data_IF_368249097380
#
_entry.id   IF_368249097380
#
_cell.length_a   1.000
_cell.length_b   1.000
_cell.length_c   1.000
_cell.angle_alpha   90.00
_cell.angle_beta   90.00
_cell.angle_gamma   90.00
#
_symmetry.space_group_name_H-M   'P 1'
#
loop_
_entity.id
_entity.type
_entity.pdbx_description
1 polymer ?
#
# COMPACT_ATOMS: atom_id res chain seq x y z
N UNK A 1 -4.36 -14.56 38.03
CA UNK A 1 -6.09 -14.13 38.14
C UNK A 1 -6.04 -13.38 36.71
N UNK A 2 -6.47 -14.56 36.46
CA UNK A 2 -6.51 -13.69 34.34
C UNK A 2 -8.05 -13.41 34.25
N UNK A 3 -7.49 -11.89 33.38
CA UNK A 3 -9.06 -10.88 32.84
C UNK A 3 -9.04 -11.63 31.78
N UNK A 4 -10.22 -12.53 31.79
CA UNK A 4 -10.86 -13.51 30.53
C UNK A 4 -11.69 -12.24 30.33
N UNK A 5 -11.55 -11.58 29.12
CA UNK A 5 -12.21 -10.50 28.03
C UNK A 5 -13.54 -11.20 27.95
N UNK A 6 -14.91 -11.16 27.81
CA UNK A 6 -16.04 -11.30 27.80
C UNK A 6 -15.86 -10.88 26.31
N UNK A 7 -15.82 -12.00 25.03
CA UNK A 7 -16.24 -11.47 23.45
C UNK A 7 -14.78 -11.18 22.87
N UNK A 8 -14.10 -12.81 23.09
CA UNK A 8 -13.37 -13.04 21.53
C UNK A 8 -12.85 -12.33 20.33
N UNK A 9 -12.99 -10.61 20.73
CA UNK A 9 -12.53 -10.09 19.60
C UNK A 9 -10.39 -9.97 19.90
N UNK A 10 -9.53 -10.92 19.47
CA UNK A 10 -8.39 -10.56 19.22
C UNK A 10 -7.69 -9.11 18.35
N UNK A 11 -7.49 -7.92 19.01
CA UNK A 11 -7.50 -6.91 18.23
C UNK A 11 -6.21 -7.41 17.08
N UNK A 12 -5.54 -8.46 16.72
CA UNK A 12 -4.82 -8.65 15.67
C UNK A 12 -5.54 -9.58 14.26
N UNK A 13 -6.51 -10.33 15.20
CA UNK A 13 -7.45 -10.89 14.35
C UNK A 13 -8.62 -10.07 13.39
N UNK A 14 -9.07 -9.24 14.01
CA UNK A 14 -9.79 -8.04 13.68
C UNK A 14 -8.74 -6.98 12.62
N UNK A 15 -7.75 -6.94 12.84
CA UNK A 15 -6.46 -6.33 11.85
C UNK A 15 -6.27 -7.62 10.66
N UNK A 16 -6.06 -8.45 11.08
CA UNK A 16 -5.94 -9.18 9.71
C UNK A 16 -7.39 -9.47 8.94
N UNK A 17 -8.62 -9.38 9.40
CA UNK A 17 -10.28 -9.28 8.71
C UNK A 17 -9.61 -7.99 7.66
N UNK A 18 -9.67 -7.19 8.28
CA UNK A 18 -9.26 -5.50 7.48
C UNK A 18 -8.16 -6.03 6.34
N UNK A 19 -7.17 -6.65 6.64
CA UNK A 19 -6.03 -6.53 5.61
C UNK A 19 -6.73 -7.44 4.43
N UNK A 20 -7.29 -8.62 4.95
CA UNK A 20 -7.95 -9.49 3.86
C UNK A 20 -8.74 -9.05 3.11
N UNK A 21 -9.47 -8.74 3.59
CA UNK A 21 -10.68 -7.57 3.46
C UNK A 21 -10.42 -6.77 1.78
N UNK A 22 -9.43 -5.50 2.36
CA UNK A 22 -8.79 -5.04 1.18
C UNK A 22 -7.76 -5.64 0.04
N UNK A 23 -6.86 -6.95 0.48
CA UNK A 23 -6.04 -7.44 -0.02
C UNK A 23 -6.94 -7.81 -0.91
N UNK A 24 -8.04 -8.73 -1.19
CA UNK A 24 -9.16 -9.45 -1.91
C UNK A 24 -9.37 -8.37 -2.57
N UNK A 25 -10.28 -7.32 -2.12
CA UNK A 25 -10.45 -6.07 -3.41
C UNK A 25 -9.71 -5.54 -4.24
N UNK A 26 -8.26 -5.59 -4.28
CA UNK A 26 -7.36 -5.29 -4.81
C UNK A 26 -6.83 -6.51 -5.78
N UNK A 27 -7.24 -7.47 -5.63
CA UNK A 27 -7.10 -8.75 -6.60
C UNK A 27 -8.34 -9.26 -7.28
N UNK A 28 -9.60 -8.77 -6.57
CA UNK A 28 -11.22 -9.39 -7.09
C UNK A 28 -11.89 -7.94 -7.48
N UNK A 29 -11.48 -6.80 -8.03
CA UNK A 29 -12.59 -5.83 -8.50
C UNK A 29 -12.86 -6.60 -9.79
N UNK A 30 -13.24 -7.36 -9.97
CA UNK A 30 -14.38 -7.56 -11.09
C UNK A 30 -14.16 -8.04 -12.74
N UNK A 31 -12.61 -7.09 -13.08
CA UNK A 31 -11.67 -7.03 -14.41
C UNK A 31 -10.69 -7.96 -14.32
N UNK A 32 -9.85 -8.44 -15.35
CA UNK A 32 -8.64 -8.83 -15.70
C UNK A 32 -7.81 -7.33 -15.36
N UNK A 33 -7.85 -6.70 -16.04
CA UNK A 33 -7.28 -5.22 -15.70
C UNK A 33 -7.38 -4.48 -14.51
N UNK A 34 -8.16 -4.97 -13.54
CA UNK A 34 -7.91 -4.39 -11.41
C UNK A 34 -6.95 -5.55 -11.13
N UNK A 35 -6.83 -6.33 -11.44
CA UNK A 35 -5.73 -7.52 -10.91
C UNK A 35 -4.35 -6.68 -10.96
N UNK A 36 -4.62 -6.26 -12.31
CA UNK A 36 -3.15 -5.75 -12.97
C UNK A 36 -2.60 -4.29 -12.78
N UNK A 37 -4.07 -3.44 -12.05
CA UNK A 37 -3.85 -2.60 -11.46
C UNK A 37 -3.65 -2.03 -10.13
N UNK A 38 -3.94 -3.27 -9.59
CA UNK A 38 -3.95 -3.31 -7.97
C UNK A 38 -2.23 -4.08 -7.92
N UNK A 39 -1.87 -4.47 -8.78
CA UNK A 39 -0.74 -4.65 -8.77
C UNK A 39 0.24 -3.51 -8.56
N UNK A 40 0.09 -2.68 -9.97
CA UNK A 40 0.62 -1.74 -10.57
C UNK A 40 0.90 -0.22 -9.12
N UNK A 41 -0.63 -0.06 -8.47
CA UNK A 41 -0.96 0.52 -7.47
C UNK A 41 0.08 -0.25 -6.30
N UNK A 42 0.33 -1.28 -5.88
CA UNK A 42 0.69 -1.73 -4.77
C UNK A 42 2.25 -1.33 -4.73
N UNK A 43 2.91 -1.76 -6.07
CA UNK A 43 4.44 -1.47 -6.48
C UNK A 43 4.42 0.18 -6.73
N UNK A 44 3.66 1.41 -7.39
CA UNK A 44 3.66 2.43 -6.80
C UNK A 44 3.73 2.91 -5.71
N UNK A 45 3.14 2.28 -4.81
CA UNK A 45 2.71 3.26 -3.21
C UNK A 45 4.18 2.83 -2.84
N UNK A 46 4.52 1.26 -2.77
CA UNK A 46 6.03 0.85 -2.78
C UNK A 46 7.09 1.66 -2.66
N UNK A 47 7.26 2.06 -4.22
CA UNK A 47 8.03 2.86 -4.31
C UNK A 47 8.02 4.51 -4.14
N UNK A 48 6.61 5.15 -3.83
CA UNK A 48 6.09 6.57 -3.31
C UNK A 48 6.71 6.30 -1.90
N UNK A 49 6.05 5.75 -1.05
CA UNK A 49 6.71 5.58 0.59
C UNK A 49 8.02 5.54 0.59
N UNK A 50 8.94 4.67 -0.30
CA UNK A 50 10.23 5.38 -0.37
C UNK A 50 11.16 6.36 -0.62
N UNK A 51 10.68 7.21 -1.93
CA UNK A 51 11.12 7.98 -2.50
C UNK A 51 11.83 9.66 -1.13
N UNK A 52 11.23 9.21 -0.22
CA UNK A 52 12.50 10.33 0.95
C UNK A 52 13.42 10.51 0.54
N UNK A 53 14.01 11.54 -0.81
CA UNK A 53 15.16 11.70 -1.28
C UNK A 53 16.00 11.06 -2.32
N UNK A 54 15.97 9.81 -2.31
CA UNK A 54 17.13 9.02 -2.84
C UNK A 54 16.43 8.09 -3.92
N UNK A 55 15.13 8.27 -4.34
CA UNK A 55 14.67 7.41 -5.31
C UNK A 55 14.52 5.70 -4.55
N UNK A 56 14.14 4.60 -4.91
CA UNK A 56 13.60 3.46 -4.26
C UNK A 56 14.53 2.30 -5.20
N UNK A 57 15.03 1.28 -4.55
CA UNK A 57 15.69 -0.01 -5.35
C UNK A 57 14.67 -0.93 -4.93
N UNK A 58 15.03 -1.75 -6.45
CA UNK A 58 13.92 -3.25 -6.44
C UNK A 58 14.45 -4.04 -5.15
N UNK A 59 15.22 -4.16 -4.65
CA UNK A 59 15.09 -5.05 -3.26
C UNK A 59 14.79 -4.30 -2.20
N UNK A 60 14.39 -2.84 -1.92
CA UNK A 60 13.66 -2.07 -0.89
C UNK A 60 12.24 -2.01 -1.45
N UNK A 61 11.79 -2.34 -2.83
CA UNK A 61 10.43 -2.52 -3.22
C UNK A 61 10.12 -3.75 -2.75
N UNK A 62 10.65 -4.90 -2.91
CA UNK A 62 10.88 -6.50 -2.58
C UNK A 62 10.75 -6.22 -0.76
N UNK A 63 11.04 -5.71 0.10
CA UNK A 63 11.48 -5.43 1.28
C UNK A 63 10.07 -4.71 1.85
N UNK A 64 9.34 -4.04 1.36
CA UNK A 64 8.23 -3.30 1.36
C UNK A 64 7.36 -4.27 1.32
N UNK A 65 6.70 -4.96 0.03
CA UNK A 65 5.81 -5.67 -0.47
C UNK A 65 5.80 -6.91 -0.02
N UNK A 66 6.67 -7.56 1.50
CA UNK A 66 7.30 -8.34 1.90
C UNK A 66 7.34 -9.76 1.07
N UNK A 67 7.38 -9.32 -0.57
CA UNK A 67 7.65 -10.85 -1.68
C UNK A 67 9.06 -10.53 -1.72
N UNK A 68 9.54 -11.88 -2.74
CA UNK A 68 10.67 -12.15 -3.35
C UNK A 68 11.07 -11.03 -4.53
N UNK A 69 12.62 -10.74 -4.27
CA UNK A 69 13.53 -9.99 -5.53
C UNK A 69 12.51 -10.09 -6.72
N UNK A 70 12.58 -11.40 -6.99
CA UNK A 70 11.75 -11.83 -8.59
C UNK A 70 10.56 -11.18 -8.37
N UNK A 71 9.61 -11.49 -8.04
CA UNK A 71 8.40 -11.30 -8.53
C UNK A 71 8.58 -9.51 -7.96
N UNK A 72 9.16 -8.84 -7.26
CA UNK A 72 9.47 -7.15 -7.41
C UNK A 72 10.47 -7.26 -8.56
N UNK A 73 11.07 -7.07 -9.00
CA UNK A 73 11.35 -7.61 -10.29
C UNK A 73 10.60 -7.11 -11.54
N UNK A 74 9.60 -8.45 -11.44
CA UNK A 74 8.41 -8.45 -13.05
C UNK A 74 7.58 -7.39 -12.21
N UNK A 75 6.62 -6.96 -11.23
CA UNK A 75 6.02 -5.97 -10.58
C UNK A 75 6.80 -4.86 -11.65
N UNK A 76 8.30 -4.29 -11.07
CA UNK A 76 8.55 -2.75 -11.45
C UNK A 76 8.44 -3.07 -12.90
N UNK A 77 9.34 -3.86 -13.20
CA UNK A 77 9.48 -4.03 -14.88
C UNK A 77 8.39 -3.55 -15.32
N UNK A 78 7.07 -4.40 -15.09
CA UNK A 78 5.64 -3.70 -15.85
C UNK A 78 5.12 -2.62 -15.82
N UNK A 79 5.24 -2.33 -14.78
CA UNK A 79 4.83 -0.78 -13.84
C UNK A 79 5.66 0.20 -14.64
N UNK A 80 7.04 0.08 -15.08
CA UNK A 80 7.98 0.86 -15.87
C UNK A 80 7.23 0.69 -17.63
N UNK A 81 6.99 -0.42 -17.80
CA UNK A 81 6.48 -0.68 -19.29
C UNK A 81 5.03 -0.28 -19.26
N UNK A 82 4.24 0.45 -18.37
CA UNK A 82 2.91 0.62 -18.65
C UNK A 82 2.91 2.10 -18.23
N UNK A 83 4.22 2.79 -18.01
CA UNK A 83 4.70 4.29 -17.87
C UNK A 83 4.42 4.93 -16.80
N UNK A 84 4.24 3.74 -15.14
CA UNK A 84 3.53 4.19 -13.92
C UNK A 84 4.94 4.43 -12.87
N UNK A 85 6.13 4.04 -13.38
CA UNK A 85 7.60 3.61 -12.81
C UNK A 85 8.66 4.19 -13.91
N UNK A 86 9.32 5.22 -14.03
CA UNK A 86 10.89 5.07 -14.48
C UNK A 86 12.15 4.55 -13.54
N UNK A 87 13.15 4.36 -14.16
CA UNK A 87 14.48 3.70 -13.67
C UNK A 87 15.41 5.26 -14.31
N UNK A 88 15.81 5.57 -12.74
CA UNK A 88 17.05 6.52 -12.79
C UNK A 88 18.42 6.13 -12.03
N UNK A 89 19.28 6.66 -12.90
CA UNK A 89 21.00 6.05 -12.25
C UNK A 89 20.95 6.88 -10.69
N UNK A 90 21.20 5.78 -10.09
CA UNK A 90 21.76 6.32 -8.59
C UNK A 90 22.75 7.59 -8.76
N UNK A 91 22.43 8.58 -8.18
CA UNK A 91 23.29 9.63 -7.77
C UNK A 91 24.73 9.08 -7.26
N UNK A 92 24.83 8.07 -6.50
CA UNK A 92 26.14 7.63 -5.90
C UNK A 92 26.75 6.48 -6.56
N UNK A 93 25.91 5.61 -7.48
CA UNK A 93 26.57 4.64 -7.89
C UNK A 93 25.77 4.56 -9.34
N UNK A 94 26.44 4.79 -10.72
CA UNK A 94 25.84 4.22 -11.78
C UNK A 94 25.11 3.33 -12.26
N UNK A 95 26.02 2.16 -11.91
CA UNK A 95 25.49 0.62 -11.49
C UNK A 95 24.01 0.19 -10.94
N UNK A 96 23.82 1.28 -9.84
CA UNK A 96 22.55 1.16 -9.40
C UNK A 96 21.32 1.91 -10.27
N UNK A 97 20.36 1.27 -10.61
CA UNK A 97 19.07 1.93 -11.10
C UNK A 97 18.15 2.34 -9.66
N UNK A 98 17.64 3.46 -9.35
CA UNK A 98 16.47 4.06 -8.77
C UNK A 98 15.25 4.02 -9.23
N UNK A 99 14.20 3.82 -8.58
CA UNK A 99 12.67 3.72 -9.27
C UNK A 99 12.24 4.92 -9.07
N UNK A 100 11.66 5.47 -9.47
CA UNK A 100 10.66 6.75 -9.16
C UNK A 100 9.56 6.81 -10.16
N UNK A 101 7.95 7.44 -8.83
CA UNK A 101 6.93 7.10 -9.81
C UNK A 101 6.83 8.58 -10.64
N UNK A 102 5.98 8.00 -11.79
CA UNK A 102 6.04 9.64 -13.26
C UNK A 102 4.58 10.26 -12.57
N UNK A 103 4.68 10.96 -13.47
CA UNK A 103 3.56 11.91 -13.66
C UNK A 103 2.01 10.76 -13.47
N UNK A 104 2.38 9.69 -14.37
CA UNK A 104 1.34 8.62 -14.84
C UNK A 104 0.99 7.96 -13.90
N UNK A 105 1.68 7.98 -13.16
CA UNK A 105 1.53 7.00 -11.31
C UNK A 105 1.47 7.28 -10.53
N UNK A 106 1.67 9.19 -10.48
CA UNK A 106 0.90 9.71 -9.45
C UNK A 106 -0.67 9.77 -9.54
N UNK A 107 -1.17 10.03 -11.08
CA UNK A 107 -2.72 9.79 -11.20
C UNK A 107 -3.40 8.91 -10.80
N UNK A 108 -2.38 7.55 -10.88
CA UNK A 108 -2.58 6.19 -10.59
C UNK A 108 -3.14 6.14 -9.25
N UNK A 109 -1.95 6.66 -8.30
CA UNK A 109 -1.98 6.63 -6.78
C UNK A 109 -3.17 7.51 -6.49
N UNK A 110 -3.48 8.59 -7.44
CA UNK A 110 -4.40 9.37 -6.92
C UNK A 110 -5.95 9.15 -6.72
N UNK A 111 -6.03 8.07 -8.17
CA UNK A 111 -6.95 7.47 -8.11
C UNK A 111 -7.70 6.06 -7.88
N UNK A 112 -6.34 5.57 -7.34
CA UNK A 112 -6.26 4.61 -5.97
C UNK A 112 -6.55 5.25 -4.38
N UNK A 113 -6.47 6.28 -4.27
CA UNK A 113 -6.57 6.91 -2.98
C UNK A 113 -7.90 6.94 -2.89
N UNK A 114 -8.49 7.45 -3.75
CA UNK A 114 -10.07 7.96 -3.85
C UNK A 114 -10.92 6.84 -3.94
N UNK A 115 -10.38 6.11 -4.75
CA UNK A 115 -11.55 4.66 -4.26
C UNK A 115 -11.39 4.15 -3.27
N UNK A 116 -9.93 3.78 -2.29
CA UNK A 116 -9.72 3.84 -0.89
C UNK A 116 -10.88 4.47 -0.01
N UNK A 117 -10.68 6.13 -0.08
CA UNK A 117 -11.36 6.83 0.39
C UNK A 117 -12.89 6.80 0.59
N UNK A 118 -13.75 5.81 -0.87
CA UNK A 118 -14.86 5.83 -0.87
C UNK A 118 -15.41 4.43 -0.13
N UNK A 119 -14.67 3.39 -0.55
CA UNK A 119 -14.72 2.28 0.49
C UNK A 119 -15.16 2.45 2.00
N UNK A 120 -13.62 3.28 2.48
CA UNK A 120 -13.51 3.62 3.91
C UNK A 120 -14.97 4.06 3.99
N UNK A 121 -15.64 5.23 3.04
CA UNK A 121 -17.15 5.80 3.61
C UNK A 121 -17.87 4.89 3.48
N UNK A 122 -18.35 4.21 2.50
CA UNK A 122 -18.65 2.93 2.34
C UNK A 122 -19.09 2.05 3.53
N UNK A 123 -18.03 1.19 4.40
CA UNK A 123 -17.84 0.76 5.68
C UNK A 123 -18.38 1.41 6.44
N UNK A 124 -18.26 2.80 6.40
CA UNK A 124 -18.49 3.45 8.03
C UNK A 124 -19.85 4.05 7.40
N UNK A 125 -20.63 4.01 6.46
CA UNK A 125 -21.57 4.48 5.76
C UNK A 125 -22.88 4.92 7.56
N UNK A 126 -22.80 3.76 8.61
CA UNK A 126 -23.73 3.73 9.32
C UNK A 126 -22.80 4.20 10.23
N UNK A 127 -22.39 4.56 10.72
CA UNK A 127 -21.33 4.77 11.96
C UNK A 127 -21.60 6.58 12.19
N UNK A 128 -22.01 6.46 13.80
CA UNK A 128 -21.98 8.10 14.30
C UNK A 128 -20.09 8.64 13.36
N UNK A 129 -20.88 10.29 12.99
CA UNK A 129 -19.48 11.09 12.44
C UNK A 129 -18.22 10.95 13.59
N UNK A 130 -18.89 11.14 14.40
CA UNK A 130 -17.18 11.05 15.43
C UNK A 130 -16.78 10.05 15.67
N UNK A 131 -17.09 8.89 15.79
CA UNK A 131 -17.02 7.36 15.59
C UNK A 131 -15.97 7.12 14.52
N UNK A 132 -16.16 7.76 13.19
CA UNK A 132 -15.29 7.67 11.73
C UNK A 132 -14.14 8.65 11.71
N UNK A 133 -14.41 10.04 12.58
CA UNK A 133 -13.45 10.72 13.10
C UNK A 133 -12.22 9.96 13.97
N UNK A 134 -12.88 9.45 15.14
CA UNK A 134 -12.08 8.79 15.76
C UNK A 134 -11.34 7.59 15.37
N UNK A 135 -11.97 7.05 14.65
CA UNK A 135 -11.36 5.97 13.73
C UNK A 135 -10.33 5.98 12.80
N UNK A 136 -10.22 6.97 11.95
CA UNK A 136 -9.45 7.44 11.32
C UNK A 136 -8.02 8.33 11.82
N UNK A 137 -8.37 9.22 13.08
CA UNK A 137 -6.74 8.87 13.98
C UNK A 137 -6.59 8.03 14.60
N UNK A 138 -7.02 6.94 14.79
CA UNK A 138 -6.44 5.47 15.52
C UNK A 138 -5.80 5.08 14.32
N UNK A 139 -6.49 4.92 13.13
CA UNK A 139 -5.44 4.50 11.89
C UNK A 139 -4.47 5.25 11.55
N UNK A 140 -4.51 6.47 11.84
CA UNK A 140 -2.89 7.12 11.17
C UNK A 140 -2.22 7.03 12.48
N UNK A 141 -2.58 7.00 13.72
CA UNK A 141 -1.61 6.93 14.84
C UNK A 141 -0.69 5.23 15.15
N UNK A 142 -1.88 4.45 14.80
CA UNK A 142 -1.34 3.02 14.44
C UNK A 142 -0.67 2.99 13.20
N UNK A 143 -0.60 3.62 12.19
CA UNK A 143 0.61 3.85 10.95
C UNK A 143 1.79 3.87 11.09
N UNK A 144 1.67 5.39 11.98
CA UNK A 144 2.97 6.46 12.43
C UNK A 144 3.61 4.68 13.51
N UNK A 145 2.85 4.45 14.21
CA UNK A 145 3.50 3.44 15.03
C UNK A 145 4.32 2.07 14.47
N UNK A 146 3.92 2.17 13.39
CA UNK A 146 4.22 0.75 12.67
C UNK A 146 5.33 1.35 11.52
N UNK A 147 5.37 2.31 10.76
CA UNK A 147 6.93 3.21 10.34
C UNK A 147 8.02 3.50 10.95
N UNK A 148 7.48 3.60 12.48
CA UNK A 148 8.72 3.75 13.44
C UNK A 148 9.29 2.59 14.08
N UNK A 149 9.17 1.61 13.53
CA UNK A 149 9.22 -0.07 13.99
C UNK A 149 9.74 -0.31 12.91
N UNK A 150 9.88 0.39 11.72
CA UNK A 150 10.69 -0.35 10.49
C UNK A 150 12.13 -0.33 10.36
#
# INVERSE_FOLDING_TARGET
MGTSNPAGHNPGQSLFRVVRYWSRRWTSAGQAVDVERGRDVMVAEAVAGLQGSSGATVNQVADELGIDQSGASRFVSQAVERGYLHKVASPSDARHRLLRVTDEGDRLLDFAHRWQDSVFAELTAGWPADDVRQFQLYLQRFGAAQDERR
#
